data_IF_362614310218
#
_entry.id   IF_362614310218
#
_cell.length_a   1.000
_cell.length_b   1.000
_cell.length_c   1.000
_cell.angle_alpha   90.00
_cell.angle_beta   90.00
_cell.angle_gamma   90.00
#
_symmetry.space_group_name_H-M   'P 1'
#
loop_
_entity.id
_entity.type
_entity.pdbx_description
1 polymer ?
#
# COMPACT_ATOMS: atom_id res chain seq x y z
N UNK A 1 16.37 6.88 14.14
CA UNK A 1 16.39 5.77 13.65
C UNK A 1 16.62 4.54 14.16
N UNK A 2 15.69 3.50 14.18
CA UNK A 2 16.19 2.24 14.40
C UNK A 2 14.56 1.10 14.00
N UNK A 3 15.71 -0.09 13.58
CA UNK A 3 15.40 -0.77 12.89
C UNK A 3 15.04 -2.16 13.46
N UNK A 4 13.78 -3.32 13.26
CA UNK A 4 14.10 -4.72 13.80
C UNK A 4 13.48 -5.16 12.65
N UNK A 5 14.21 -6.34 12.95
CA UNK A 5 14.43 -7.08 11.89
C UNK A 5 13.62 -8.38 12.30
N UNK A 6 12.61 -9.91 11.50
CA UNK A 6 12.15 -10.80 11.88
C UNK A 6 11.75 -12.05 11.07
N UNK A 7 12.56 -13.18 10.92
CA UNK A 7 12.62 -14.41 10.51
C UNK A 7 11.30 -14.97 11.57
N UNK A 8 10.80 -15.26 10.93
CA UNK A 8 9.18 -16.07 11.51
C UNK A 8 9.44 -17.34 11.21
N UNK A 9 9.71 -17.86 10.09
CA UNK A 9 9.25 -19.08 9.49
C UNK A 9 10.71 -20.19 9.84
N UNK A 10 11.55 -19.35 9.90
CA UNK A 10 13.21 -19.90 10.15
C UNK A 10 13.50 -20.52 9.18
N UNK A 11 13.34 -19.87 8.29
CA UNK A 11 14.03 -20.55 6.48
C UNK A 11 15.29 -19.77 6.35
N UNK A 12 15.75 -18.69 7.22
CA UNK A 12 16.92 -18.11 6.71
C UNK A 12 16.86 -16.30 5.99
N UNK A 13 15.68 -15.91 5.49
CA UNK A 13 15.01 -15.01 4.55
C UNK A 13 14.17 -14.19 6.02
N UNK A 14 13.99 -12.55 5.75
CA UNK A 14 13.33 -11.51 6.84
C UNK A 14 12.53 -11.39 6.32
N UNK A 15 10.69 -12.44 6.86
CA UNK A 15 9.77 -12.07 6.83
C UNK A 15 9.50 -10.72 7.20
N UNK A 16 9.58 -9.84 8.67
CA UNK A 16 8.76 -8.94 8.99
C UNK A 16 10.19 -7.73 8.93
N UNK A 17 10.26 -6.24 8.53
CA UNK A 17 10.94 -5.62 9.24
C UNK A 17 10.41 -4.25 9.68
N UNK A 18 10.55 -3.92 10.75
CA UNK A 18 10.28 -2.47 11.18
C UNK A 18 11.01 -1.41 11.38
N UNK A 19 10.73 -0.13 10.90
CA UNK A 19 11.57 1.02 10.52
C UNK A 19 10.79 1.86 11.46
N UNK A 20 11.08 2.80 13.07
CA UNK A 20 11.07 4.00 13.33
C UNK A 20 12.45 5.10 12.73
N UNK A 21 11.75 5.71 11.78
CA UNK A 21 12.20 6.88 11.41
C UNK A 21 12.44 7.86 12.39
N UNK A 22 11.54 8.57 12.79
CA UNK A 22 11.29 9.65 13.77
C UNK A 22 12.46 9.64 15.28
N UNK A 23 12.22 8.45 15.79
CA UNK A 23 12.67 7.77 17.23
C UNK A 23 11.68 8.43 18.30
N UNK A 24 10.56 8.28 18.27
CA UNK A 24 9.13 7.86 18.46
C UNK A 24 9.29 6.50 19.74
N UNK A 25 9.87 5.66 18.70
CA UNK A 25 9.45 4.18 19.99
C UNK A 25 8.16 3.57 18.96
N UNK A 26 8.03 4.23 18.04
CA UNK A 26 6.85 3.33 16.70
C UNK A 26 7.15 2.97 15.54
N UNK A 27 6.76 2.32 14.76
CA UNK A 27 7.27 2.00 13.48
C UNK A 27 6.39 3.13 12.60
N UNK A 28 7.30 3.94 11.91
CA UNK A 28 7.04 4.52 10.86
C UNK A 28 6.73 3.56 9.48
N UNK A 29 7.56 2.76 9.19
CA UNK A 29 7.64 1.61 8.38
C UNK A 29 7.45 0.06 8.67
N UNK A 30 6.40 -0.71 7.93
CA UNK A 30 6.95 -2.03 8.48
C UNK A 30 7.21 -2.97 6.65
N UNK A 31 7.81 -3.55 6.05
CA UNK A 31 8.10 -4.14 5.20
C UNK A 31 7.46 -6.17 5.74
N UNK A 32 6.55 -6.74 4.70
CA UNK A 32 6.47 -7.88 4.76
C UNK A 32 6.91 -8.81 3.74
N UNK A 33 7.53 -9.81 3.88
CA UNK A 33 7.48 -11.07 3.07
C UNK A 33 6.54 -12.01 3.29
N UNK A 34 4.98 -12.38 2.46
CA UNK A 34 4.22 -13.45 3.00
C UNK A 34 4.81 -14.39 1.89
N UNK A 35 5.37 -14.23 1.46
CA UNK A 35 5.79 -15.62 0.28
C UNK A 35 7.30 -16.76 0.41
N UNK A 36 7.66 -16.18 1.11
CA UNK A 36 9.32 -16.27 1.95
C UNK A 36 10.33 -16.35 0.71
N UNK A 37 10.30 -15.51 -0.25
CA UNK A 37 11.47 -15.49 -1.24
C UNK A 37 12.43 -14.80 -1.06
N UNK A 38 12.09 -14.12 0.48
CA UNK A 38 13.34 -13.15 0.75
C UNK A 38 13.31 -11.72 0.15
N UNK A 39 11.79 -11.23 -0.39
CA UNK A 39 11.68 -9.90 -0.87
C UNK A 39 10.61 -9.65 -0.56
N UNK A 40 10.24 -7.99 -0.11
CA UNK A 40 8.94 -7.93 0.67
C UNK A 40 7.96 -7.69 -0.15
N UNK A 41 6.78 -8.42 -0.32
CA UNK A 41 5.78 -8.08 -1.49
C UNK A 41 4.95 -6.71 -0.40
N UNK A 42 4.77 -6.77 0.65
CA UNK A 42 3.54 -5.61 1.65
C UNK A 42 4.62 -4.38 1.94
N UNK A 43 4.14 -3.31 1.88
CA UNK A 43 4.81 -2.54 2.61
C UNK A 43 3.42 -1.51 3.52
N UNK A 44 3.59 -1.57 4.75
CA UNK A 44 2.66 0.16 5.19
C UNK A 44 3.66 0.90 6.14
N UNK A 45 3.05 1.82 5.85
CA UNK A 45 3.47 3.53 6.14
C UNK A 45 2.43 4.40 6.90
N UNK A 46 3.60 5.01 7.87
CA UNK A 46 2.82 5.82 8.70
C UNK A 46 3.60 7.03 8.49
N UNK A 47 2.88 8.32 7.97
CA UNK A 47 3.51 9.29 7.03
C UNK A 47 3.36 10.92 7.72
N UNK A 48 2.72 10.88 8.92
CA UNK A 48 2.58 11.63 9.83
C UNK A 48 3.05 11.20 11.78
N UNK A 49 3.67 9.85 11.41
CA UNK A 49 4.13 9.46 13.00
C UNK A 49 3.72 9.19 14.52
N UNK A 50 2.14 9.23 13.90
CA UNK A 50 1.41 8.86 14.95
C UNK A 50 1.19 7.36 15.58
N UNK A 51 1.56 6.53 15.02
CA UNK A 51 1.68 5.40 15.32
C UNK A 51 0.14 4.60 15.00
N UNK A 52 -0.19 5.23 13.49
CA UNK A 52 -1.34 4.57 12.79
C UNK A 52 -0.76 4.23 11.18
N UNK A 53 -0.77 3.46 10.42
CA UNK A 53 -0.55 3.21 9.12
C UNK A 53 -1.60 3.91 7.90
N UNK A 54 -0.88 5.08 7.56
CA UNK A 54 -1.61 5.77 6.51
C UNK A 54 -1.64 5.45 4.84
N UNK A 55 -0.28 4.61 4.42
CA UNK A 55 -0.88 3.64 3.20
C UNK A 55 -0.48 2.22 3.71
N UNK A 56 -1.02 1.50 2.33
CA UNK A 56 -0.57 0.34 2.21
C UNK A 56 -0.08 -0.14 1.16
N UNK A 57 0.48 -0.70 0.70
CA UNK A 57 1.16 -0.72 -0.65
C UNK A 57 1.14 -2.65 -0.98
N UNK A 58 0.99 -3.23 -2.09
CA UNK A 58 1.47 -4.75 -1.96
C UNK A 58 1.82 -5.13 -3.52
N UNK A 59 2.81 -5.97 -4.10
CA UNK A 59 3.33 -6.13 -5.03
C UNK A 59 2.92 -7.91 -4.63
N UNK A 60 1.95 -8.55 -5.08
CA UNK A 60 1.66 -9.68 -5.34
C UNK A 60 1.96 -10.54 -6.24
N UNK A 61 2.48 -10.01 -7.10
CA UNK A 61 3.15 -11.32 -8.36
C UNK A 61 4.14 -10.78 -8.33
N UNK A 62 5.26 -10.43 -7.41
CA UNK A 62 6.58 -10.09 -7.60
C UNK A 62 7.46 -9.96 -8.99
N UNK A 63 7.03 -9.03 -9.14
CA UNK A 63 7.56 -8.44 -10.65
C UNK A 63 8.21 -7.17 -9.88
N UNK A 64 7.44 -5.96 -9.14
CA UNK A 64 8.71 -5.19 -8.42
C UNK A 64 7.40 -3.72 -9.10
N UNK A 65 6.61 -4.11 -9.12
CA UNK A 65 5.47 -2.92 -9.58
C UNK A 65 4.44 -3.47 -8.30
N UNK A 66 3.28 -2.28 -8.20
CA UNK A 66 2.49 -2.49 -7.29
C UNK A 66 1.35 -2.38 -7.88
N UNK A 67 0.79 -4.04 -7.42
CA UNK A 67 -0.71 -4.22 -7.36
C UNK A 67 -2.12 -3.68 -7.12
N UNK A 68 -1.43 -3.14 -5.80
CA UNK A 68 -2.80 -2.89 -4.55
C UNK A 68 -2.00 -1.36 -3.60
N UNK A 69 -2.72 -0.41 -3.81
CA UNK A 69 -2.17 0.56 -3.15
C UNK A 69 -3.74 1.29 -2.28
N UNK A 70 -3.45 1.61 -0.70
CA UNK A 70 -4.55 1.82 -0.12
C UNK A 70 -4.02 3.01 0.83
N UNK A 71 -4.48 4.41 0.26
CA UNK A 71 -4.12 5.62 1.22
C UNK A 71 -5.47 6.16 2.02
N UNK A 72 -5.65 6.49 3.64
CA UNK A 72 -6.25 7.13 4.19
C UNK A 72 -5.09 8.75 4.25
N UNK A 73 -5.48 9.91 3.57
CA UNK A 73 -4.97 10.78 3.20
C UNK A 73 -5.69 11.57 4.28
N UNK A 74 -6.23 11.91 4.93
CA UNK A 74 -7.70 12.76 6.04
C UNK A 74 -7.39 12.25 7.34
N UNK A 75 -6.97 10.94 7.45
CA UNK A 75 -6.52 9.96 8.87
C UNK A 75 -7.64 10.32 9.75
N UNK A 76 -8.70 9.32 9.26
CA UNK A 76 -10.32 9.99 10.25
C UNK A 76 -10.25 7.99 10.15
N UNK A 77 -9.39 7.53 9.70
CA UNK A 77 -9.87 5.88 9.93
C UNK A 77 -10.14 4.77 8.73
N UNK A 78 -10.63 5.80 7.91
CA UNK A 78 -11.40 5.39 6.53
C UNK A 78 -10.25 5.38 5.14
N UNK A 79 -10.28 4.45 4.51
CA UNK A 79 -9.23 4.89 3.26
C UNK A 79 -10.12 5.81 1.97
N UNK A 80 -9.52 6.90 1.88
CA UNK A 80 -9.85 7.84 0.79
C UNK A 80 -9.15 7.84 -0.62
N UNK A 81 -8.00 6.52 -0.72
CA UNK A 81 -7.72 6.44 -2.10
C UNK A 81 -7.55 4.72 -2.24
N UNK A 82 -7.85 3.92 -3.50
CA UNK A 82 -7.41 2.67 -3.66
C UNK A 82 -7.37 2.79 -4.94
N UNK A 83 -5.66 2.24 -4.97
CA UNK A 83 -5.47 1.94 -6.74
C UNK A 83 -5.27 0.58 -6.62
N UNK A 84 -5.61 -0.20 -8.07
CA UNK A 84 -5.22 -1.97 -8.23
C UNK A 84 -4.65 -1.35 -9.95
N UNK A 85 -3.32 -1.88 -9.54
CA UNK A 85 -2.87 -2.63 -11.16
C UNK A 85 -3.23 -3.89 -11.16
N UNK A 86 -4.22 -4.52 -12.17
CA UNK A 86 -4.92 -5.90 -12.20
C UNK A 86 -4.46 -6.58 -13.35
N UNK A 87 -3.11 -5.71 -14.04
CA UNK A 87 -2.72 -6.70 -15.19
C UNK A 87 -1.44 -6.46 -15.12
N UNK A 88 -0.58 -6.25 -14.02
CA UNK A 88 0.92 -6.40 -13.60
C UNK A 88 1.57 -5.57 -14.88
N UNK A 89 1.58 -4.51 -15.46
CA UNK A 89 1.99 -3.59 -16.19
C UNK A 89 2.96 -2.36 -15.61
N UNK A 90 2.63 -2.13 -14.62
CA UNK A 90 3.20 -0.87 -13.69
C UNK A 90 2.20 0.11 -13.55
N UNK A 91 0.52 0.29 -14.61
CA UNK A 91 0.27 1.20 -14.38
C UNK A 91 -1.50 1.13 -13.71
N UNK A 92 -2.05 1.62 -13.39
CA UNK A 92 -3.13 1.49 -12.61
C UNK A 92 -4.30 1.34 -13.29
N UNK A 93 -5.26 0.47 -13.42
CA UNK A 93 -6.10 -0.44 -13.71
C UNK A 93 -7.66 0.42 -13.30
N UNK A 94 -7.58 0.63 -12.41
CA UNK A 94 -8.99 1.16 -11.54
C UNK A 94 -8.40 1.86 -10.39
N UNK A 95 -8.90 3.36 -10.00
CA UNK A 95 -8.35 4.25 -8.76
C UNK A 95 -9.95 4.58 -8.65
N UNK A 96 -9.71 4.28 -7.03
CA UNK A 96 -11.62 4.50 -6.40
C UNK A 96 -10.81 5.55 -5.09
N UNK A 97 -11.72 6.76 -5.41
CA UNK A 97 -11.88 7.98 -4.30
C UNK A 97 -12.93 8.01 -3.44
N UNK A 98 -12.67 8.09 -2.10
CA UNK A 98 -13.45 8.82 -1.04
C UNK A 98 -13.11 10.36 -0.92
N UNK A 99 -13.85 11.15 -1.64
CA UNK A 99 -13.71 12.83 -1.49
C UNK A 99 -14.53 13.38 -0.31
N UNK A 100 -15.50 12.68 0.28
CA UNK A 100 -16.29 13.11 1.13
C UNK A 100 -15.93 12.54 2.88
N UNK A 101 -14.71 11.51 2.85
CA UNK A 101 -14.29 10.76 3.84
C UNK A 101 -15.51 10.09 4.93
N UNK A 102 -16.87 9.06 4.39
CA UNK A 102 -17.71 8.38 4.36
C UNK A 102 -17.29 6.88 4.71
N UNK A 103 -15.86 6.97 4.27
CA UNK A 103 -15.83 5.48 4.11
C UNK A 103 -16.43 4.50 3.02
N UNK A 104 -17.34 5.35 2.41
CA UNK A 104 -18.04 4.91 0.72
C UNK A 104 -16.93 5.52 -0.58
N UNK A 105 -16.68 4.81 -1.48
CA UNK A 105 -16.45 5.51 -3.00
C UNK A 105 -17.16 6.21 -3.47
N UNK A 106 -16.81 7.90 -3.68
CA UNK A 106 -17.17 8.88 -4.58
C UNK A 106 -16.96 8.24 -6.14
N UNK A 107 -15.76 8.43 -6.08
CA UNK A 107 -15.57 8.47 -7.76
C UNK A 107 -14.36 7.06 -8.44
N UNK A 108 -14.83 6.36 -9.38
CA UNK A 108 -14.14 5.29 -9.69
C UNK A 108 -13.60 5.60 -11.38
N UNK A 109 -12.29 5.47 -11.37
CA UNK A 109 -11.43 6.18 -12.69
C UNK A 109 -10.96 4.36 -13.38
N UNK A 110 -11.24 4.55 -14.33
CA UNK A 110 -10.52 3.47 -15.14
C UNK A 110 -9.52 4.12 -16.43
N UNK A 111 -8.31 2.72 -16.03
CA UNK A 111 -7.91 2.28 -18.08
C UNK A 111 -8.06 1.07 -18.15
N UNK A 112 -8.72 1.33 -19.23
CA UNK A 112 -8.70 -0.12 -19.70
C UNK A 112 -8.53 -0.69 -21.03
N UNK A 113 -7.43 0.38 -21.09
CA UNK A 113 -6.53 -0.40 -22.42
C UNK A 113 -5.01 -0.28 -21.58
N UNK A 114 -4.49 -0.04 -20.77
CA UNK A 114 -3.01 -0.37 -20.21
C UNK A 114 -1.73 0.45 -20.70
N UNK A 115 -2.60 1.98 -20.73
CA UNK A 115 -1.49 3.16 -21.46
C UNK A 115 -1.15 4.21 -20.21
N UNK A 116 -1.49 4.07 -18.97
CA UNK A 116 -1.81 4.73 -17.78
C UNK A 116 -2.27 6.31 -17.64
N UNK A 117 -3.23 5.89 -19.00
CA UNK A 117 -4.35 7.08 -18.63
C UNK A 117 -5.60 6.77 -18.50
N UNK A 118 -6.64 7.62 -17.87
CA UNK A 118 -7.79 7.01 -17.52
C UNK A 118 -8.86 7.62 -18.63
N UNK A 119 -9.26 6.25 -19.21
CA UNK A 119 -10.70 6.16 -20.48
C UNK A 119 -12.10 6.15 -19.90
N UNK A 120 -12.41 5.93 -18.78
CA UNK A 120 -13.63 6.27 -18.17
C UNK A 120 -13.46 6.95 -16.81
N UNK A 121 -14.93 7.60 -16.38
CA UNK A 121 -14.68 7.92 -14.60
C UNK A 121 -15.98 7.81 -14.53
N UNK A 122 -16.10 7.30 -13.18
CA UNK A 122 -18.16 7.26 -12.93
C UNK A 122 -18.00 8.06 -11.18
N UNK A 123 -18.87 8.67 -10.89
CA UNK A 123 -19.42 9.38 -9.51
C UNK A 123 -20.48 8.41 -9.27
N UNK A 124 -20.68 8.18 -7.90
CA UNK A 124 -20.86 6.69 -7.15
C UNK A 124 -22.39 7.71 -6.50
#
# INVERSE_FOLDING_TARGET
MATASYDTNGDGYVDVQLKDTNGDGYADVKLQDTNGDGYADVRYTDTNGDGRVDVRESDTNGDGYIDTQYADTNRDGYVDTANYDTNGDGYVDTANYDTNGDGYVDTANYDTNGDGYVDTSYGV
#
